data_IF_424236753918
#
_entry.id   IF_424236753918
#
_cell.length_a   1.000
_cell.length_b   1.000
_cell.length_c   1.000
_cell.angle_alpha   90.00
_cell.angle_beta   90.00
_cell.angle_gamma   90.00
#
_symmetry.space_group_name_H-M   'P 1'
#
loop_
_entity.id
_entity.type
_entity.pdbx_description
1 polymer ?
#
# COMPACT_ATOMS: atom_id res chain seq x y z
N UNK A 1 -34.30 14.24 -38.14
CA UNK A 1 -34.05 13.19 -37.89
C UNK A 1 -33.45 13.10 -36.53
N UNK A 2 -33.82 12.11 -35.14
CA UNK A 2 -33.58 12.37 -34.42
C UNK A 2 -31.84 12.58 -33.60
N UNK A 3 -31.31 13.16 -32.44
CA UNK A 3 -30.23 13.37 -31.66
C UNK A 3 -30.10 11.73 -31.55
N UNK A 4 -28.64 12.15 -31.08
CA UNK A 4 -27.88 11.51 -29.81
C UNK A 4 -26.70 12.33 -29.18
N UNK A 5 -27.39 13.13 -28.24
CA UNK A 5 -26.06 13.31 -27.34
C UNK A 5 -25.02 12.33 -27.01
N UNK A 6 -24.36 12.41 -26.97
CA UNK A 6 -23.33 10.69 -26.23
C UNK A 6 -22.47 11.88 -25.47
N UNK A 7 -23.13 11.90 -24.22
CA UNK A 7 -22.77 12.17 -22.87
C UNK A 7 -22.12 11.22 -22.31
N UNK A 8 -21.14 10.88 -22.42
CA UNK A 8 -19.99 9.92 -22.02
C UNK A 8 -19.50 10.14 -20.47
N UNK A 9 -20.13 9.18 -19.69
CA UNK A 9 -20.20 9.41 -18.18
C UNK A 9 -18.57 9.85 -17.74
N UNK A 10 -18.68 11.06 -17.07
CA UNK A 10 -17.73 11.02 -15.82
C UNK A 10 -18.36 10.53 -14.85
N UNK A 11 -17.23 8.74 -14.69
CA UNK A 11 -17.87 8.32 -13.40
C UNK A 11 -17.22 8.66 -12.60
N UNK A 12 -17.78 10.09 -12.17
CA UNK A 12 -17.50 10.43 -10.23
C UNK A 12 -17.36 8.72 -9.78
N UNK A 13 -16.60 8.33 -9.36
CA UNK A 13 -16.86 7.47 -8.05
C UNK A 13 -16.30 8.80 -7.33
N UNK A 14 -16.99 9.74 -6.71
CA UNK A 14 -17.38 9.99 -5.69
C UNK A 14 -17.45 8.81 -4.56
N UNK A 15 -15.72 8.31 -4.10
CA UNK A 15 -15.70 8.12 -2.68
C UNK A 15 -15.54 9.14 -2.58
N UNK A 16 -16.20 10.60 -1.99
CA UNK A 16 -15.78 11.09 -0.92
C UNK A 16 -14.90 10.96 0.11
N UNK A 17 -14.18 12.37 0.73
CA UNK A 17 -13.58 11.63 1.71
C UNK A 17 -15.10 11.06 2.84
N UNK A 18 -14.98 9.80 2.81
CA UNK A 18 -15.47 9.20 3.86
C UNK A 18 -15.13 9.44 5.10
N UNK A 19 -14.97 10.57 5.56
CA UNK A 19 -15.31 10.66 6.71
C UNK A 19 -15.51 9.39 7.28
N UNK A 20 -14.42 8.75 8.17
CA UNK A 20 -14.94 6.82 8.46
C UNK A 20 -16.14 7.26 9.05
N UNK A 21 -17.27 6.70 8.41
CA UNK A 21 -18.42 6.32 9.37
C UNK A 21 -17.60 5.66 10.43
N UNK A 22 -17.57 6.29 11.77
CA UNK A 22 -17.35 5.87 13.05
C UNK A 22 -18.77 5.26 13.36
N UNK A 23 -19.23 4.16 12.55
CA UNK A 23 -19.76 2.93 13.27
C UNK A 23 -19.72 3.66 14.88
N UNK A 24 -20.77 4.24 15.32
CA UNK A 24 -20.56 3.66 16.81
C UNK A 24 -20.67 2.46 17.19
N UNK A 25 -19.58 1.75 17.71
CA UNK A 25 -19.25 0.65 18.33
C UNK A 25 -19.58 1.40 19.46
N UNK A 26 -21.12 1.37 20.62
CA UNK A 26 -21.20 1.90 21.51
C UNK A 26 -20.67 0.22 22.44
N UNK A 27 -19.74 -0.03 22.78
CA UNK A 27 -19.61 -0.66 23.59
C UNK A 27 -18.06 -0.26 24.43
N UNK A 28 -18.81 -0.12 25.69
CA UNK A 28 -18.17 1.15 26.61
C UNK A 28 -16.75 -0.11 27.08
N UNK A 29 -15.74 0.16 26.50
CA UNK A 29 -13.91 -0.39 27.06
C UNK A 29 -13.07 -0.19 25.87
N UNK A 30 -12.57 0.87 26.67
CA UNK A 30 -11.25 1.49 25.92
C UNK A 30 -10.54 0.60 25.77
N UNK A 31 -10.41 0.33 24.46
CA UNK A 31 -9.45 -0.28 23.72
C UNK A 31 -9.82 -0.98 22.21
N UNK A 32 -10.01 -0.01 21.42
CA UNK A 32 -10.45 -0.52 20.23
C UNK A 32 -9.04 -0.50 19.20
N UNK A 33 -8.05 -1.89 19.30
CA UNK A 33 -7.37 -2.01 18.72
C UNK A 33 -6.96 -1.20 17.12
N UNK A 34 -5.95 -0.73 16.79
CA UNK A 34 -5.99 -0.68 15.49
C UNK A 34 -5.98 -1.68 14.42
N UNK A 35 -7.09 -2.37 13.54
CA UNK A 35 -6.87 -3.41 12.85
C UNK A 35 -6.39 -3.15 11.58
N UNK A 36 -5.17 -3.80 11.16
CA UNK A 36 -4.88 -3.11 9.44
C UNK A 36 -6.43 -4.12 8.43
N UNK A 37 -5.82 -3.11 7.20
CA UNK A 37 -7.49 -3.49 6.58
C UNK A 37 -6.49 -4.20 5.40
N UNK A 38 -7.59 -5.26 5.23
CA UNK A 38 -6.73 -5.85 3.74
C UNK A 38 -6.89 -4.71 2.56
N UNK A 39 -6.32 -4.60 1.50
CA UNK A 39 -6.67 -3.80 0.53
C UNK A 39 -5.56 -2.76 0.36
N UNK A 40 -6.04 -1.95 -1.24
CA UNK A 40 -4.63 -1.10 -1.46
C UNK A 40 -4.90 0.28 -0.80
N UNK A 41 -4.18 1.11 -0.01
CA UNK A 41 -4.09 2.12 -0.08
C UNK A 41 -3.81 2.96 -0.54
N UNK A 42 -4.85 4.16 -0.80
CA UNK A 42 -4.38 5.49 -1.52
C UNK A 42 -4.92 6.67 -1.04
N UNK A 43 -4.11 7.83 -1.06
CA UNK A 43 -4.50 9.41 -0.58
C UNK A 43 -4.23 10.15 -1.84
N UNK A 44 -5.48 10.82 -2.46
CA UNK A 44 -5.07 12.02 -2.97
C UNK A 44 -5.54 13.19 -2.39
N UNK A 45 -5.13 14.02 -2.41
CA UNK A 45 -5.58 15.28 -1.76
C UNK A 45 -4.94 16.71 -2.52
N UNK A 46 -5.12 17.45 -3.31
CA UNK A 46 -5.23 18.92 -4.31
C UNK A 46 -3.34 18.27 -4.78
N UNK A 47 -2.34 18.20 -4.38
CA UNK A 47 -1.13 18.21 -5.12
C UNK A 47 -0.51 16.94 -4.75
N UNK A 48 -1.23 16.10 -3.66
CA UNK A 48 -0.19 15.05 -2.79
C UNK A 48 -0.89 13.56 -3.00
N UNK A 49 0.13 13.37 -3.23
CA UNK A 49 -0.22 11.42 -3.70
C UNK A 49 0.23 11.12 -2.36
N UNK A 50 -0.60 9.69 -1.87
CA UNK A 50 0.47 9.01 -1.02
C UNK A 50 -0.08 7.47 -1.32
N UNK A 51 0.34 6.33 -1.81
CA UNK A 51 -0.02 5.24 -2.03
C UNK A 51 1.47 3.92 -1.39
N UNK A 52 0.48 3.03 -0.58
CA UNK A 52 1.11 2.07 0.24
C UNK A 52 0.78 0.67 -0.74
N UNK A 53 1.82 0.16 -1.77
CA UNK A 53 1.51 -1.13 -2.15
C UNK A 53 1.57 -2.21 -1.12
N UNK A 54 0.83 -3.00 -1.38
CA UNK A 54 0.43 -4.40 -0.54
C UNK A 54 1.19 -5.46 -1.36
N UNK A 55 1.98 -5.46 -2.12
CA UNK A 55 3.19 -6.79 -2.21
C UNK A 55 4.32 -6.08 -2.58
N UNK A 56 5.23 -7.28 -2.82
CA UNK A 56 6.42 -7.05 -3.34
C UNK A 56 7.46 -8.67 -3.38
N UNK A 57 8.49 -7.93 -4.08
CA UNK A 57 9.29 -9.60 -4.31
C UNK A 57 10.51 -9.81 -4.27
N UNK A 58 10.92 -9.71 -2.91
CA UNK A 58 12.76 -9.69 -3.07
C UNK A 58 13.10 -10.34 -3.46
N UNK A 59 13.38 -10.59 -5.13
CA UNK A 59 14.16 -11.77 -5.60
C UNK A 59 15.22 -11.28 -5.97
N UNK A 60 15.54 -9.96 -6.28
CA UNK A 60 16.76 -9.00 -6.90
C UNK A 60 16.90 -8.97 -8.85
N UNK A 61 15.87 -8.94 -9.33
CA UNK A 61 15.37 -8.98 -10.76
C UNK A 61 15.44 -7.51 -11.16
N UNK A 62 15.02 -6.39 -9.98
CA UNK A 62 15.10 -4.99 -10.01
C UNK A 62 13.68 -4.32 -10.20
N UNK A 63 12.39 -5.37 -10.13
CA UNK A 63 10.64 -5.04 -10.20
C UNK A 63 10.90 -5.30 -9.29
N UNK A 64 9.99 -4.42 -8.20
CA UNK A 64 9.11 -4.63 -6.64
C UNK A 64 10.03 -5.28 -6.18
N UNK A 65 11.22 -5.23 -6.10
CA UNK A 65 12.00 -5.98 -5.05
C UNK A 65 12.43 -5.52 -3.60
N UNK A 66 11.32 -4.07 -3.16
CA UNK A 66 11.78 -2.80 -1.91
C UNK A 66 9.71 -2.88 -1.85
N UNK A 67 9.56 -2.81 -0.69
CA UNK A 67 8.44 -1.85 0.16
C UNK A 67 8.62 -0.85 0.43
N UNK A 68 8.13 -0.36 -0.16
CA UNK A 68 8.22 1.82 0.40
C UNK A 68 6.96 1.78 -0.12
N UNK A 69 6.75 3.81 0.64
CA UNK A 69 5.42 4.20 0.21
C UNK A 69 5.80 4.97 -1.29
N UNK A 70 4.80 5.22 -1.60
CA UNK A 70 4.87 6.14 -3.45
C UNK A 70 4.68 6.98 -2.57
N UNK A 71 5.35 8.47 -3.13
CA UNK A 71 4.94 9.64 -2.93
C UNK A 71 5.08 10.75 -4.07
N UNK A 72 4.48 11.62 -4.41
CA UNK A 72 4.12 12.40 -5.03
C UNK A 72 3.42 13.62 -4.47
N UNK A 73 4.71 14.52 -3.98
CA UNK A 73 4.18 15.96 -3.52
C UNK A 73 5.16 16.88 -4.05
N UNK A 74 3.92 17.99 -4.98
CA UNK A 74 4.54 19.24 -5.49
C UNK A 74 5.30 20.15 -5.06
N UNK A 75 4.35 20.19 -3.58
CA UNK A 75 4.49 21.48 -2.84
C UNK A 75 5.29 21.76 -1.70
N UNK A 76 5.66 20.37 -1.18
CA UNK A 76 6.49 20.07 0.43
C UNK A 76 5.34 19.96 0.97
N UNK A 77 4.46 19.60 1.07
CA UNK A 77 2.85 19.54 1.74
C UNK A 77 3.07 18.53 2.70
N UNK A 78 3.86 17.25 3.13
CA UNK A 78 4.36 16.82 3.28
C UNK A 78 4.91 16.44 4.65
N UNK A 79 4.75 16.28 6.17
CA UNK A 79 5.33 16.77 6.98
C UNK A 79 4.90 15.67 8.47
N UNK A 80 5.92 14.80 8.80
CA UNK A 80 5.99 14.14 9.95
C UNK A 80 5.70 12.49 9.26
N UNK A 81 6.50 12.24 8.61
CA UNK A 81 6.30 11.17 8.15
C UNK A 81 7.09 10.14 8.36
N UNK A 82 6.05 8.77 9.10
CA UNK A 82 7.22 7.83 9.68
C UNK A 82 6.24 6.76 8.99
N UNK A 83 6.88 5.74 8.22
CA UNK A 83 6.29 4.75 8.51
C UNK A 83 7.24 3.18 8.67
N UNK A 84 6.63 2.56 9.00
CA UNK A 84 7.48 1.23 9.71
C UNK A 84 6.37 0.04 9.54
N UNK A 85 7.16 -1.29 9.37
CA UNK A 85 6.55 -2.56 8.89
C UNK A 85 7.08 -3.50 10.16
N UNK A 86 5.79 -4.47 10.58
CA UNK A 86 5.83 -5.04 11.53
C UNK A 86 5.38 -6.55 11.16
N UNK A 87 6.43 -7.51 11.71
CA UNK A 87 6.38 -9.12 11.41
C UNK A 87 4.56 -9.42 12.30
N UNK A 88 4.76 -10.96 12.28
CA UNK A 88 3.21 -11.55 12.86
C UNK A 88 3.10 -11.21 14.67
N UNK A 89 4.07 -10.91 14.53
CA UNK A 89 4.17 -11.50 16.49
C UNK A 89 3.95 -9.61 16.80
N UNK A 90 4.07 -8.48 15.67
CA UNK A 90 3.94 -6.97 16.20
C UNK A 90 5.01 -6.26 16.63
N UNK A 91 6.19 -7.48 16.30
CA UNK A 91 7.64 -6.91 16.48
C UNK A 91 7.82 -5.89 15.14
N UNK A 92 8.26 -4.51 15.20
CA UNK A 92 8.81 -3.49 14.51
C UNK A 92 10.19 -4.26 13.46
N UNK A 93 9.99 -4.35 12.25
CA UNK A 93 11.41 -5.28 11.26
C UNK A 93 12.34 -4.34 10.21
N UNK A 94 11.38 -3.19 10.28
CA UNK A 94 11.84 -1.96 9.63
C UNK A 94 10.86 -0.29 9.72
N UNK A 95 11.72 0.49 9.86
CA UNK A 95 10.94 1.55 10.04
C UNK A 95 11.93 2.90 9.46
N UNK A 96 11.67 3.79 9.09
CA UNK A 96 11.98 5.67 8.40
C UNK A 96 10.89 6.42 8.50
N UNK A 97 11.48 7.64 8.72
CA UNK A 97 11.14 8.85 8.34
C UNK A 97 11.83 9.59 7.31
N UNK A 98 12.21 8.99 6.40
CA UNK A 98 12.61 9.13 5.31
C UNK A 98 11.51 8.83 3.87
N UNK A 99 11.07 8.99 3.35
CA UNK A 99 10.19 8.53 2.21
C UNK A 99 10.50 7.96 1.46
N UNK A 100 11.85 8.13 1.27
CA UNK A 100 12.32 7.35 0.27
C UNK A 100 13.26 6.28 0.39
N UNK A 101 13.19 5.93 1.72
CA UNK A 101 13.20 4.89 2.49
C UNK A 101 12.77 3.95 1.93
N UNK A 102 13.09 2.12 1.80
CA UNK A 102 12.39 1.06 1.60
C UNK A 102 13.29 -0.19 2.22
N UNK A 103 12.24 -1.06 2.67
CA UNK A 103 12.53 -2.60 3.13
C UNK A 103 12.71 -3.25 1.87
N UNK A 104 13.68 -3.89 1.76
CA UNK A 104 14.12 -4.73 0.83
C UNK A 104 13.98 -6.73 1.46
N UNK A 105 13.06 -6.73 2.41
CA UNK A 105 12.89 -8.17 2.25
C UNK A 105 13.89 -8.79 3.52
N UNK A 106 15.21 -8.05 4.01
CA UNK A 106 15.67 -8.97 5.22
C UNK A 106 15.80 -8.26 6.16
N UNK A 107 16.18 -8.81 7.17
CA UNK A 107 16.54 -8.51 8.41
C UNK A 107 18.02 -8.51 8.79
N UNK A 108 18.57 -8.10 9.69
CA UNK A 108 19.80 -8.03 10.01
C UNK A 108 20.63 -8.69 8.82
N UNK A 109 20.76 -8.73 7.56
CA UNK A 109 21.42 -9.10 6.58
C UNK A 109 20.57 -10.53 6.05
N UNK A 110 19.70 -11.37 6.91
CA UNK A 110 19.81 -12.39 6.34
C UNK A 110 17.92 -12.02 5.76
N UNK A 111 17.83 -12.66 4.38
CA UNK A 111 15.75 -12.70 4.42
C UNK A 111 14.93 -13.48 5.27
N UNK A 112 14.08 -12.36 5.69
CA UNK A 112 12.93 -12.79 6.23
C UNK A 112 11.97 -13.61 5.98
N UNK A 113 11.65 -14.69 7.10
CA UNK A 113 11.27 -15.95 6.84
C UNK A 113 9.57 -16.06 6.45
N UNK A 114 8.92 -15.01 7.03
CA UNK A 114 7.43 -14.62 6.54
C UNK A 114 7.30 -14.31 5.34
N UNK A 115 6.00 -14.45 4.88
CA UNK A 115 5.11 -13.85 3.62
C UNK A 115 4.62 -12.97 4.21
N UNK A 116 3.93 -12.42 4.90
CA UNK A 116 3.15 -11.32 5.35
C UNK A 116 3.44 -10.66 6.92
N UNK A 117 3.13 -9.27 6.52
CA UNK A 117 3.87 -7.94 7.10
C UNK A 117 2.58 -6.74 7.44
N UNK A 118 2.12 -6.21 8.19
CA UNK A 118 2.00 -4.64 8.43
C UNK A 118 2.65 -3.84 8.52
N UNK A 119 1.60 -2.77 7.20
CA UNK A 119 2.72 -1.84 6.93
C UNK A 119 1.83 -0.33 7.92
N UNK A 120 2.72 0.49 8.51
CA UNK A 120 2.21 1.09 9.41
C UNK A 120 2.76 2.41 8.77
N UNK A 121 1.86 3.26 8.36
CA UNK A 121 2.20 4.84 7.87
C UNK A 121 1.46 5.59 8.49
N UNK A 122 2.22 6.93 9.07
CA UNK A 122 1.92 8.26 9.52
C UNK A 122 2.18 9.50 8.70
N UNK A 123 1.52 10.34 8.49
CA UNK A 123 2.03 11.64 8.00
C UNK A 123 0.83 12.64 7.97
N UNK A 124 1.45 13.86 7.87
CA UNK A 124 0.99 14.83 7.60
C UNK A 124 0.56 15.46 6.31
N UNK A 125 -0.61 15.74 5.66
CA UNK A 125 -0.38 16.46 4.52
C UNK A 125 -1.68 17.66 4.14
N UNK A 126 -1.26 18.59 4.24
CA UNK A 126 -2.03 20.08 4.29
C UNK A 126 -2.72 20.49 5.17
N UNK A 127 -2.27 20.22 6.50
CA UNK A 127 -2.60 20.70 7.77
C UNK A 127 -3.73 19.00 8.34
N UNK A 128 -3.77 17.83 7.40
CA UNK A 128 -4.68 16.68 7.98
C UNK A 128 -3.35 15.39 8.52
N UNK A 129 -3.77 14.92 9.66
CA UNK A 129 -3.11 13.64 9.66
C UNK A 129 -3.95 12.17 9.51
N UNK A 130 -2.89 11.48 8.60
CA UNK A 130 -3.31 10.12 8.39
C UNK A 130 -2.58 9.34 9.30
N UNK A 131 -3.50 8.33 10.27
CA UNK A 131 -2.52 7.37 10.54
C UNK A 131 -3.54 5.50 9.67
N UNK A 132 -2.65 4.82 9.09
CA UNK A 132 -3.20 3.86 8.53
C UNK A 132 -2.09 2.78 8.67
N UNK A 133 -2.80 1.40 8.81
CA UNK A 133 -2.20 0.36 8.56
C UNK A 133 -3.02 -0.38 6.84
N UNK A 134 -1.82 -1.34 6.37
CA UNK A 134 -2.46 -2.06 5.74
C UNK A 134 -1.47 -3.99 6.01
N UNK A 135 -2.22 -4.39 4.89
CA UNK A 135 -0.85 -5.80 5.25
C UNK A 135 -0.59 -5.73 3.48
N UNK A 136 0.96 -6.07 4.20
CA UNK A 136 2.34 -6.13 2.66
C UNK A 136 2.72 -7.97 2.82
N UNK A 137 2.52 -8.34 1.38
CA UNK A 137 3.10 -9.20 0.80
C UNK A 137 4.63 -9.83 0.19
N UNK A 138 5.44 -10.48 1.10
CA UNK A 138 6.39 -10.85 0.35
C UNK A 138 6.17 -11.79 -0.47
N UNK A 139 6.34 -11.58 -1.70
CA UNK A 139 6.40 -12.77 -2.69
C UNK A 139 6.89 -13.73 -3.23
N UNK A 140 7.00 -15.21 -3.30
CA UNK A 140 8.18 -15.36 -3.58
C UNK A 140 7.56 -16.71 -4.57
N UNK A 141 8.75 -17.68 -5.03
CA UNK A 141 8.68 -18.74 -5.53
C UNK A 141 9.97 -19.70 -4.53
N UNK A 142 9.06 -21.25 -4.11
CA UNK A 142 9.77 -21.88 -3.46
C UNK A 142 10.85 -22.92 -4.46
N UNK A 143 12.17 -23.37 -4.41
CA UNK A 143 12.34 -24.06 -5.66
C UNK A 143 11.82 -25.10 -6.25
N UNK A 144 10.64 -25.98 -5.99
CA UNK A 144 9.56 -26.62 -6.34
C UNK A 144 9.00 -26.00 -7.48
N UNK A 145 9.10 -24.76 -7.71
CA UNK A 145 8.25 -23.87 -8.67
C UNK A 145 6.12 -23.16 -8.06
N UNK A 146 6.62 -23.62 -6.75
CA UNK A 146 5.57 -23.24 -5.86
C UNK A 146 5.53 -22.20 -5.79
N UNK A 147 4.29 -21.22 -6.06
CA UNK A 147 4.39 -19.90 -5.32
C UNK A 147 3.75 -19.29 -4.27
N UNK A 148 4.50 -18.94 -2.71
CA UNK A 148 4.27 -18.85 -1.65
C UNK A 148 3.36 -17.60 -1.63
N UNK A 149 2.14 -17.49 -1.25
CA UNK A 149 1.43 -15.93 -1.77
C UNK A 149 0.78 -16.36 -2.91
N UNK A 150 0.46 -16.88 -4.05
CA UNK A 150 0.43 -16.52 -5.59
C UNK A 150 -1.11 -17.47 -5.55
N UNK A 151 -2.05 -16.90 -4.84
CA UNK A 151 -3.56 -17.05 -5.02
C UNK A 151 -4.80 -15.87 -5.32
N UNK A 152 -4.74 -16.09 -7.07
CA UNK A 152 -5.92 -15.38 -7.55
C UNK A 152 -6.57 -14.11 -7.39
N UNK A 153 -6.32 -13.24 -6.11
CA UNK A 153 -6.88 -12.24 -5.77
C UNK A 153 -6.04 -10.85 -6.15
N UNK A 154 -5.91 -10.51 -7.00
CA UNK A 154 -5.33 -9.45 -7.93
C UNK A 154 -5.78 -8.02 -7.02
N UNK A 155 -6.69 -8.15 -6.22
CA UNK A 155 -7.32 -6.63 -5.51
C UNK A 155 -6.37 -7.04 -4.37
N UNK A 156 -5.80 -7.72 -3.66
CA UNK A 156 -5.26 -7.90 -2.60
C UNK A 156 -3.61 -7.88 -2.55
N UNK A 157 -3.11 -7.85 -3.91
CA UNK A 157 -1.72 -7.63 -4.48
C UNK A 157 -1.14 -6.90 -5.32
N UNK A 158 -1.25 -5.57 -4.87
CA UNK A 158 -0.93 -3.76 -5.54
C UNK A 158 0.58 -4.12 -5.75
N UNK A 159 1.27 -4.12 -6.48
CA UNK A 159 2.78 -3.56 -6.81
C UNK A 159 3.21 -2.58 -7.11
N UNK A 160 4.11 -1.87 -6.87
CA UNK A 160 4.68 -0.35 -7.15
C UNK A 160 4.34 -0.06 -8.80
N UNK A 161 4.40 -0.66 -9.59
CA UNK A 161 4.68 -0.49 -10.85
C UNK A 161 3.41 -0.66 -11.46
N UNK A 162 2.13 -1.00 -10.55
CA UNK A 162 0.72 -1.22 -11.30
C UNK A 162 0.54 0.50 -11.13
N UNK A 163 0.61 1.33 -9.91
CA UNK A 163 0.16 2.12 -9.57
C UNK A 163 1.23 3.72 -10.04
N UNK A 164 -0.29 4.17 -11.16
CA UNK A 164 0.17 5.59 -11.69
C UNK A 164 -0.52 6.90 -10.92
N UNK A 165 0.66 8.12 -10.32
CA UNK A 165 0.50 8.64 -10.01
C UNK A 165 -0.49 10.04 -10.37
N UNK A 166 -0.87 9.66 -11.47
CA UNK A 166 -2.08 10.42 -12.27
C UNK A 166 -2.92 10.28 -12.63
N UNK A 167 -3.56 8.83 -12.15
CA UNK A 167 -4.53 8.20 -12.44
C UNK A 167 -5.05 7.27 -10.94
N UNK A 168 -6.00 7.20 -10.78
CA UNK A 168 -6.68 6.24 -9.84
C UNK A 168 -6.79 4.78 -10.09
N UNK A 169 -6.37 4.53 -11.11
CA UNK A 169 -6.10 3.07 -11.85
C UNK A 169 -5.19 2.44 -11.29
N UNK A 170 -5.35 1.05 -11.58
CA UNK A 170 -4.37 0.06 -11.41
C UNK A 170 -4.12 -0.36 -12.40
N UNK A 171 -2.46 -0.36 -13.39
CA UNK A 171 -2.00 -1.17 -14.69
C UNK A 171 -1.35 -2.78 -14.09
N UNK A 172 -1.85 -3.38 -15.14
CA UNK A 172 -1.33 -5.24 -14.76
C UNK A 172 0.21 -4.52 -14.30
N UNK A 173 1.34 -5.85 -13.54
CA UNK A 173 2.24 -5.92 -13.21
C UNK A 173 3.28 -6.13 -14.20
N UNK A 174 4.30 -5.72 -14.25
CA UNK A 174 5.50 -6.46 -15.25
C UNK A 174 6.49 -7.54 -14.59
N UNK A 175 6.22 -7.14 -13.46
CA UNK A 175 6.85 -8.84 -12.30
C UNK A 175 6.63 -10.32 -13.06
N UNK A 176 7.17 -10.96 -13.13
CA UNK A 176 7.16 -12.13 -13.09
C UNK A 176 8.00 -12.77 -11.83
N UNK A 177 6.54 -13.28 -11.02
CA UNK A 177 7.97 -14.29 -10.07
C UNK A 177 8.59 -15.42 -10.60
N UNK A 178 10.12 -14.58 -10.65
CA UNK A 178 10.68 -15.94 -10.67
C UNK A 178 11.63 -16.15 -9.99
N UNK A 179 13.13 -17.20 -10.09
CA UNK A 179 14.02 -17.05 -8.76
C UNK A 179 15.26 -16.72 -9.99
N UNK A 180 15.92 -16.16 -9.41
CA UNK A 180 17.23 -15.38 -10.29
C UNK A 180 18.39 -17.13 -10.38
#
# INVERSE_FOLDING_TARGET
MKNRNLKLAAAALCITAVACNKKNDDNNNGNSEKLCKQGFFHYMEDSVFVAMPTAFTPNGDGKNDRAGVIISDVHNAISNYHFSITNGSGTVIFESSNPHDSWDGYINGQRANDYYYSSNLHFTANGKTVDTCSYLYALRINGNGASVGVVADSSKYVFEDQINLSETALYPTNDELTYP
#
